data_IF_572879224286
#
_entry.id   IF_572879224286
#
_cell.length_a   1.000
_cell.length_b   1.000
_cell.length_c   1.000
_cell.angle_alpha   90.00
_cell.angle_beta   90.00
_cell.angle_gamma   90.00
#
_symmetry.space_group_name_H-M   'P 1'
#
loop_
_entity.id
_entity.type
_entity.pdbx_description
1 polymer ?
#
# COMPACT_ATOMS: atom_id res chain seq x y z
N UNK A 1 -28.96 1.68 -17.15
CA UNK A 1 -27.92 1.17 -16.43
C UNK A 1 -28.17 1.54 -15.12
N UNK A 2 -27.66 0.81 -13.78
CA UNK A 2 -28.61 1.22 -13.04
C UNK A 2 -28.07 2.33 -11.90
N UNK A 3 -28.70 3.29 -11.23
CA UNK A 3 -28.14 4.00 -10.83
C UNK A 3 -27.90 3.86 -8.74
N UNK A 4 -27.26 2.39 -8.97
CA UNK A 4 -26.92 1.91 -7.95
C UNK A 4 -25.54 1.48 -7.66
N UNK A 5 -25.16 1.63 -6.49
CA UNK A 5 -23.37 1.19 -6.24
C UNK A 5 -23.34 -0.21 -5.08
N UNK A 6 -22.76 -0.82 -5.24
CA UNK A 6 -22.83 -1.68 -4.32
C UNK A 6 -21.43 -1.81 -3.58
N UNK A 7 -21.65 -1.67 -1.98
CA UNK A 7 -20.02 -1.74 -1.00
C UNK A 7 -20.06 -3.38 -0.74
N UNK A 8 -19.02 -4.09 -1.31
CA UNK A 8 -18.81 -5.18 -0.38
C UNK A 8 -17.96 -5.04 0.96
N UNK A 9 -18.50 -6.27 1.67
CA UNK A 9 -17.86 -6.12 2.89
C UNK A 9 -17.27 -7.69 3.20
N UNK A 10 -16.42 -8.25 4.42
CA UNK A 10 -16.56 -9.52 4.40
C UNK A 10 -17.33 -10.07 6.27
N UNK A 11 -17.52 -10.51 6.63
CA UNK A 11 -17.38 -10.86 8.29
C UNK A 11 -15.85 -11.25 8.93
N UNK A 12 -16.03 -10.41 10.01
CA UNK A 12 -14.99 -10.32 11.16
C UNK A 12 -13.70 -9.28 10.81
N UNK A 13 -12.27 -9.90 10.81
CA UNK A 13 -11.37 -8.83 10.83
C UNK A 13 -10.92 -7.69 12.25
N UNK A 14 -10.19 -7.33 12.32
CA UNK A 14 -9.66 -5.99 13.19
C UNK A 14 -10.28 -4.73 13.15
N UNK A 15 -10.64 -4.69 11.82
CA UNK A 15 -11.55 -3.27 11.28
C UNK A 15 -12.84 -2.94 11.00
N UNK A 16 -13.46 -4.41 12.21
CA UNK A 16 -15.13 -4.10 11.94
C UNK A 16 -15.66 -4.31 13.09
N UNK A 17 -16.83 -3.01 13.33
CA UNK A 17 -17.26 -3.25 14.46
C UNK A 17 -18.78 -4.13 14.81
N UNK A 18 -19.67 -4.02 16.14
CA UNK A 18 -20.56 -4.88 16.44
C UNK A 18 -21.68 -4.67 15.54
N UNK A 19 -21.71 -3.80 14.25
CA UNK A 19 -22.96 -4.11 13.24
C UNK A 19 -21.82 -4.75 12.04
N UNK A 20 -20.62 -5.28 12.26
CA UNK A 20 -20.22 -6.37 10.90
C UNK A 20 -19.44 -5.15 10.15
N UNK A 21 -19.53 -3.90 10.21
CA UNK A 21 -18.85 -3.21 8.72
C UNK A 21 -17.63 -2.18 9.77
N UNK A 22 -17.15 -2.05 8.54
CA UNK A 22 -16.13 -1.11 8.80
C UNK A 22 -16.55 0.37 8.82
N UNK A 23 -15.79 1.16 9.84
CA UNK A 23 -17.00 2.51 10.31
C UNK A 23 -16.81 3.38 9.22
N UNK A 24 -16.62 3.17 8.34
CA UNK A 24 -16.67 4.53 6.90
C UNK A 24 -17.31 4.07 5.96
N UNK A 25 -17.92 2.59 6.08
CA UNK A 25 -18.50 1.55 4.81
C UNK A 25 -20.52 2.43 4.89
N UNK A 26 -20.50 2.65 6.11
CA UNK A 26 -22.34 3.08 5.69
C UNK A 26 -22.30 4.26 5.86
N UNK A 27 -21.13 5.25 6.37
CA UNK A 27 -20.74 6.39 6.08
C UNK A 27 -21.13 6.94 3.98
N UNK A 28 -19.98 6.07 3.38
CA UNK A 28 -20.06 5.89 2.27
C UNK A 28 -21.61 5.29 1.75
N UNK A 29 -21.88 4.82 1.75
CA UNK A 29 -23.07 3.88 1.41
C UNK A 29 -24.37 5.01 1.44
N UNK A 30 -24.09 6.15 2.99
CA UNK A 30 -25.42 7.23 3.47
C UNK A 30 -25.00 8.36 2.40
N UNK A 31 -24.28 8.47 1.66
CA UNK A 31 -23.31 9.80 1.31
C UNK A 31 -23.90 9.48 -0.29
N UNK A 32 -23.97 8.24 -1.11
CA UNK A 32 -24.32 8.29 -1.98
C UNK A 32 -25.63 7.89 -2.11
N UNK A 33 -26.67 7.66 -1.02
CA UNK A 33 -27.77 8.23 -1.17
C UNK A 33 -28.57 9.18 -0.94
N UNK A 34 -27.59 9.82 -0.38
CA UNK A 34 -27.86 11.66 -0.24
C UNK A 34 -27.91 12.52 -1.37
N UNK A 35 -27.01 11.79 -2.25
CA UNK A 35 -26.34 11.73 -3.79
C UNK A 35 -27.52 11.69 -4.65
N UNK A 36 -28.56 10.98 -4.00
CA UNK A 36 -29.40 10.36 -5.30
C UNK A 36 -29.48 9.09 -6.11
N UNK A 37 -28.32 8.51 -5.53
CA UNK A 37 -28.45 7.07 -5.96
C UNK A 37 -28.67 5.96 -5.07
N UNK A 38 -29.02 4.70 -5.39
CA UNK A 38 -28.98 3.95 -4.42
C UNK A 38 -27.96 3.16 -3.80
N UNK A 39 -27.68 2.61 -2.54
CA UNK A 39 -26.08 1.61 -2.46
C UNK A 39 -26.77 0.39 -0.66
N UNK A 40 -26.36 -0.42 -1.64
CA UNK A 40 -26.33 -1.10 -0.24
C UNK A 40 -25.17 -2.52 0.49
N UNK A 41 -24.78 -2.53 1.24
CA UNK A 41 -23.99 -3.23 1.41
C UNK A 41 -23.85 -4.88 1.31
N UNK A 42 -23.64 -5.44 0.72
CA UNK A 42 -22.97 -7.01 0.30
C UNK A 42 -21.78 -7.73 1.18
N UNK A 43 -21.91 -8.98 2.00
CA UNK A 43 -21.12 -9.79 2.42
C UNK A 43 -20.70 -10.40 1.31
N UNK A 44 -19.73 -10.91 1.18
CA UNK A 44 -18.89 -12.13 0.20
C UNK A 44 -18.45 -13.43 1.65
N UNK A 45 -19.08 -14.12 0.68
CA UNK A 45 -19.20 -15.58 0.84
C UNK A 45 -18.60 -16.49 -0.03
N UNK A 46 -17.26 -17.56 0.36
CA UNK A 46 -17.51 -18.02 -1.23
C UNK A 46 -18.15 -19.20 -1.55
N UNK A 47 -19.18 -19.62 -0.70
CA UNK A 47 -20.77 -20.05 -1.17
C UNK A 47 -21.62 -19.43 -1.72
N UNK A 48 -21.80 -18.37 -1.63
CA UNK A 48 -22.65 -17.13 -2.26
C UNK A 48 -21.90 -16.71 -3.82
N UNK A 49 -20.79 -16.76 -4.06
CA UNK A 49 -20.52 -16.02 -5.28
C UNK A 49 -21.06 -16.13 -6.67
N UNK A 50 -21.99 -17.08 -6.70
CA UNK A 50 -22.90 -17.32 -8.60
C UNK A 50 -24.38 -16.45 -7.75
N UNK A 51 -25.00 -16.43 -6.39
CA UNK A 51 -25.79 -15.77 -5.92
C UNK A 51 -25.36 -14.10 -5.91
N UNK A 52 -24.50 -13.48 -5.61
CA UNK A 52 -23.95 -12.35 -5.66
C UNK A 52 -23.67 -12.05 -6.71
N UNK A 53 -22.91 -12.76 -8.09
CA UNK A 53 -22.42 -12.38 -9.32
C UNK A 53 -23.95 -12.00 -10.29
N UNK A 54 -24.71 -13.04 -9.79
CA UNK A 54 -26.13 -12.78 -10.44
C UNK A 54 -26.94 -11.49 -9.87
N UNK A 55 -27.05 -11.11 -8.64
CA UNK A 55 -28.06 -10.02 -7.73
C UNK A 55 -27.01 -8.91 -8.29
N UNK A 56 -25.60 -8.76 -8.10
CA UNK A 56 -25.47 -7.34 -7.90
C UNK A 56 -25.14 -7.31 -9.55
N UNK A 57 -24.71 -7.67 -10.53
CA UNK A 57 -24.82 -7.71 -11.95
C UNK A 57 -26.31 -7.15 -12.43
N UNK A 58 -27.28 -7.57 -12.36
CA UNK A 58 -28.84 -7.32 -12.72
C UNK A 58 -29.23 -6.10 -11.71
N UNK A 59 -28.18 -5.76 -10.60
CA UNK A 59 -29.07 -4.50 -9.80
C UNK A 59 -27.86 -3.45 -9.79
N UNK A 60 -26.84 -3.60 -10.40
CA UNK A 60 -26.07 -2.25 -9.78
C UNK A 60 -25.48 -1.62 -11.48
N UNK A 61 -24.63 -0.70 -11.36
CA UNK A 61 -24.00 0.11 -12.06
C UNK A 61 -22.30 0.07 -11.39
N UNK A 62 -22.25 -0.07 -10.26
CA UNK A 62 -20.67 -0.15 -10.11
C UNK A 62 -20.61 -0.53 -8.55
N UNK A 63 -19.20 -0.82 -8.37
CA UNK A 63 -19.16 -1.76 -6.89
C UNK A 63 -17.71 -0.72 -5.91
N UNK A 64 -17.91 -1.15 -4.89
CA UNK A 64 -16.34 -0.53 -3.98
C UNK A 64 -16.35 -1.62 -3.20
N UNK A 65 -14.88 -2.02 -3.14
CA UNK A 65 -14.58 -2.89 -2.18
C UNK A 65 -14.05 -2.33 -1.26
N UNK A 66 -14.88 -2.65 0.07
CA UNK A 66 -14.36 -2.28 1.49
C UNK A 66 -13.58 -3.91 1.80
N UNK A 67 -12.87 -4.45 1.66
CA UNK A 67 -12.69 -5.67 1.75
C UNK A 67 -11.24 -5.60 2.22
N UNK A 68 -10.37 -6.21 3.32
CA UNK A 68 -9.18 -6.37 3.15
C UNK A 68 -8.83 -7.44 2.62
N UNK A 69 -7.68 -7.61 1.88
CA UNK A 69 -7.62 -9.10 1.28
C UNK A 69 -6.81 -10.45 2.11
N UNK A 70 -6.15 -10.29 3.26
CA UNK A 70 -5.72 -10.98 4.45
C UNK A 70 -7.35 -11.48 5.36
N UNK A 71 -8.46 -10.45 4.88
CA UNK A 71 -9.60 -11.14 5.64
C UNK A 71 -10.50 -11.60 4.96
N UNK A 72 -10.34 -12.20 3.46
CA UNK A 72 -11.19 -12.95 2.89
C UNK A 72 -11.26 -14.43 2.79
N UNK A 73 -12.51 -15.26 3.24
CA UNK A 73 -12.56 -16.29 3.63
C UNK A 73 -12.02 -17.32 2.37
N UNK A 74 -10.97 -18.50 2.61
CA UNK A 74 -10.42 -18.92 1.75
C UNK A 74 -9.54 -18.21 0.62
N UNK A 75 -9.31 -17.38 0.96
CA UNK A 75 -8.00 -16.29 -0.03
C UNK A 75 -8.64 -15.26 -0.46
N UNK A 76 -7.92 -14.33 -0.96
CA UNK A 76 -8.60 -13.70 -2.57
C UNK A 76 -9.09 -14.34 -3.60
N UNK A 77 -8.62 -15.25 -3.79
CA UNK A 77 -8.89 -15.96 -5.34
C UNK A 77 -9.83 -15.88 -6.04
N UNK A 78 -11.02 -16.15 -5.04
CA UNK A 78 -12.32 -16.49 -5.06
C UNK A 78 -12.93 -14.80 -5.43
N UNK A 79 -12.71 -14.09 -4.76
CA UNK A 79 -13.32 -12.88 -4.03
C UNK A 79 -12.94 -12.04 -5.59
N UNK A 80 -11.55 -11.55 -6.22
CA UNK A 80 -10.87 -11.62 -7.18
C UNK A 80 -11.57 -11.79 -8.76
N UNK A 81 -11.88 -12.96 -8.49
CA UNK A 81 -12.54 -13.58 -10.40
C UNK A 81 -14.03 -12.89 -9.67
N UNK A 82 -14.55 -13.00 -8.65
CA UNK A 82 -16.16 -12.91 -8.16
C UNK A 82 -16.39 -10.62 -8.98
N UNK A 83 -15.26 -10.14 -8.39
CA UNK A 83 -14.67 -8.78 -9.27
C UNK A 83 -14.75 -8.27 -10.21
N UNK A 84 -13.69 -9.66 -10.84
CA UNK A 84 -13.45 -9.59 -12.71
C UNK A 84 -14.38 -10.00 -13.40
N UNK A 85 -15.08 -10.88 -12.89
CA UNK A 85 -16.33 -11.05 -13.93
C UNK A 85 -17.91 -10.06 -13.81
N UNK A 86 -17.58 -8.99 -12.50
CA UNK A 86 -18.38 -7.97 -12.67
C UNK A 86 -18.15 -7.15 -13.31
N UNK A 87 -17.15 -6.91 -13.59
CA UNK A 87 -16.62 -5.53 -14.21
C UNK A 87 -16.84 -6.05 -16.11
N UNK A 88 -16.65 -7.47 -15.97
CA UNK A 88 -16.96 -7.92 -17.40
C UNK A 88 -17.97 -8.01 -18.06
N UNK A 89 -19.19 -7.87 -17.40
CA UNK A 89 -20.86 -7.78 -16.79
C UNK A 89 -21.09 -6.25 -16.96
N UNK A 90 -19.69 -5.02 -16.94
CA UNK A 90 -20.44 -3.93 -17.34
C UNK A 90 -20.23 -3.30 -16.66
N UNK A 91 -19.69 -3.89 -15.18
CA UNK A 91 -20.34 -2.80 -13.88
C UNK A 91 -18.79 -1.98 -13.92
N UNK A 92 -19.05 -0.71 -12.94
CA UNK A 92 -17.96 0.02 -13.06
C UNK A 92 -16.57 -0.38 -11.75
N UNK A 93 -15.62 -1.01 -11.80
CA UNK A 93 -14.70 -1.43 -10.46
C UNK A 93 -14.35 -0.17 -9.84
N UNK A 94 -14.69 0.22 -8.57
CA UNK A 94 -14.17 1.68 -7.88
C UNK A 94 -12.64 1.20 -7.90
N UNK A 95 -11.77 -0.26 -7.20
CA UNK A 95 -10.75 -0.78 -7.77
C UNK A 95 -10.95 -2.13 -8.03
N UNK A 96 -10.56 -2.38 -9.44
CA UNK A 96 -10.83 -3.41 -9.76
C UNK A 96 -9.55 -4.38 -9.62
N UNK A 97 -9.76 -5.85 -9.60
CA UNK A 97 -8.70 -6.74 -8.50
C UNK A 97 -6.86 -6.17 -9.71
N UNK A 98 -7.08 -5.65 -10.97
CA UNK A 98 -6.05 -5.31 -11.54
C UNK A 98 -4.93 -4.06 -11.39
N UNK A 99 -6.20 -3.17 -10.82
CA UNK A 99 -5.63 -1.74 -10.06
C UNK A 99 -4.93 -2.37 -8.73
N UNK A 100 -5.66 -3.24 -7.46
CA UNK A 100 -5.63 -3.49 -6.63
C UNK A 100 -4.47 -4.11 -6.72
N UNK A 101 -3.89 -4.97 -7.23
CA UNK A 101 -2.26 -5.83 -7.56
C UNK A 101 -1.35 -4.95 -8.29
N UNK A 102 -1.79 -3.80 -8.84
CA UNK A 102 -0.82 -2.84 -9.69
C UNK A 102 -0.32 -2.09 -9.04
N UNK A 103 -1.12 -1.22 -8.20
CA UNK A 103 -1.04 -0.23 -7.17
C UNK A 103 -0.66 -0.91 -5.97
N UNK A 104 -1.06 -1.84 -5.22
CA UNK A 104 -1.03 -2.18 -4.06
C UNK A 104 -0.02 -2.95 -3.86
N UNK A 105 0.54 -3.84 -4.90
CA UNK A 105 1.93 -4.78 -4.25
C UNK A 105 3.21 -3.61 -4.18
N UNK A 106 4.24 -4.71 -3.46
CA UNK A 106 5.31 -3.65 -3.42
C UNK A 106 6.16 -3.65 -4.23
N UNK A 107 5.83 -4.46 -5.27
CA UNK A 107 7.06 -4.23 -6.69
C UNK A 107 6.43 -3.41 -7.53
N UNK A 108 5.44 -2.61 -7.17
CA UNK A 108 5.26 -0.99 -7.61
C UNK A 108 6.24 0.48 -7.10
N UNK A 109 6.95 -0.40 -6.16
CA UNK A 109 8.49 0.69 -6.07
C UNK A 109 9.46 0.29 -7.12
N UNK A 110 9.17 -1.08 -7.40
CA UNK A 110 10.41 -1.00 -8.42
C UNK A 110 10.67 -0.89 -9.56
N UNK A 111 8.62 -1.01 -10.21
CA UNK A 111 8.11 -0.47 -11.69
C UNK A 111 8.50 1.05 -11.63
N UNK A 112 8.78 1.84 -10.54
CA UNK A 112 8.95 3.09 -10.82
C UNK A 112 10.48 3.53 -10.15
N UNK A 113 11.29 2.20 -9.83
CA UNK A 113 12.59 2.75 -9.62
C UNK A 113 14.08 3.48 -10.92
N UNK A 114 13.27 3.59 -11.99
CA UNK A 114 13.73 4.19 -13.12
C UNK A 114 12.78 6.36 -12.74
N UNK A 115 12.36 6.28 -12.01
CA UNK A 115 12.12 8.04 -11.45
C UNK A 115 12.48 8.24 -10.64
N UNK A 116 12.18 9.60 -10.28
CA UNK A 116 12.80 10.59 -9.44
C UNK A 116 11.99 9.79 -7.82
N UNK A 117 10.99 9.24 -8.27
CA UNK A 117 10.31 9.16 -6.94
C UNK A 117 11.04 8.10 -6.22
N UNK A 118 11.82 6.85 -6.63
CA UNK A 118 11.90 5.48 -5.98
C UNK A 118 13.49 5.82 -6.28
N UNK A 119 14.30 5.14 -5.41
CA UNK A 119 15.86 4.82 -6.00
C UNK A 119 16.45 4.17 -6.55
N UNK A 120 17.26 4.14 -7.95
CA UNK A 120 17.27 3.24 -8.95
C UNK A 120 17.80 1.86 -7.95
N UNK A 121 18.39 2.14 -7.22
CA UNK A 121 18.89 0.34 -6.91
C UNK A 121 17.75 -0.17 -5.98
N UNK A 122 16.87 -0.04 -5.99
CA UNK A 122 15.59 -0.88 -5.64
C UNK A 122 15.06 -2.18 -6.43
N UNK A 123 14.81 -3.21 -6.10
CA UNK A 123 14.79 -4.51 -6.47
C UNK A 123 13.97 -5.35 -5.86
N UNK A 124 12.80 -6.43 -6.68
CA UNK A 124 11.71 -7.31 -6.01
C UNK A 124 12.94 -8.52 -6.88
N UNK A 125 13.17 -9.56 -5.13
CA UNK A 125 13.49 -11.14 -6.10
C UNK A 125 11.68 -11.51 -5.92
N UNK A 126 11.71 -12.34 -6.71
CA UNK A 126 10.73 -13.54 -7.18
C UNK A 126 10.82 -14.92 -6.49
N UNK A 127 12.15 -15.16 -6.73
CA UNK A 127 12.68 -16.49 -6.39
C UNK A 127 14.08 -16.62 -5.57
N UNK A 128 13.73 -17.65 -4.30
CA UNK A 128 15.02 -17.65 -2.91
C UNK A 128 16.67 -17.81 -3.93
N UNK A 129 16.81 -18.05 -5.27
CA UNK A 129 18.06 -18.26 -6.23
C UNK A 129 18.58 -16.96 -6.73
N UNK A 130 17.36 -15.55 -6.69
CA UNK A 130 17.97 -14.16 -7.32
C UNK A 130 18.12 -13.47 -5.75
N UNK A 131 17.55 -13.45 -4.52
CA UNK A 131 17.53 -13.26 -3.82
C UNK A 131 19.18 -13.90 -2.86
N UNK A 132 19.37 -14.83 -2.66
CA UNK A 132 20.74 -15.26 -2.12
C UNK A 132 21.95 -15.02 -3.07
N UNK A 133 21.54 -14.71 -4.68
CA UNK A 133 22.89 -14.57 -4.73
C UNK A 133 22.99 -12.88 -5.23
N UNK A 134 21.90 -12.08 -5.13
CA UNK A 134 22.34 -10.43 -5.45
C UNK A 134 22.36 -9.39 -4.00
N UNK A 135 21.47 -10.42 -2.69
CA UNK A 135 21.36 -9.16 -1.41
C UNK A 135 23.00 -9.09 -0.67
N UNK A 136 23.60 -10.21 -0.84
CA UNK A 136 24.72 -9.91 -0.52
C UNK A 136 25.79 -9.08 -0.34
N UNK A 137 25.17 -8.63 -1.82
CA UNK A 137 25.66 -7.43 -2.86
C UNK A 137 25.36 -6.05 -2.27
N UNK A 138 23.64 -6.29 -2.80
CA UNK A 138 23.12 -5.38 -2.24
C UNK A 138 23.09 -4.69 -1.24
N UNK A 139 23.22 -5.18 0.11
CA UNK A 139 24.02 -5.04 1.18
C UNK A 139 25.02 -4.13 1.73
N UNK A 140 26.05 -4.64 0.37
CA UNK A 140 27.45 -3.93 0.39
C UNK A 140 27.51 -2.53 0.43
N UNK A 141 26.58 -1.78 -0.14
CA UNK A 141 26.71 -0.26 -0.60
C UNK A 141 25.67 0.41 0.64
N UNK A 142 25.25 -0.45 1.74
CA UNK A 142 25.04 -0.03 2.66
C UNK A 142 23.51 -0.26 3.26
N UNK A 143 23.03 0.36 4.43
CA UNK A 143 22.02 -0.36 4.74
C UNK A 143 20.91 -0.54 4.01
N UNK A 144 20.18 -1.70 4.06
CA UNK A 144 19.09 -1.72 3.46
C UNK A 144 17.38 -1.73 4.23
N UNK A 145 16.03 -1.85 3.47
CA UNK A 145 15.23 -2.41 4.59
C UNK A 145 14.52 -2.94 3.13
N UNK A 146 14.17 -4.28 3.56
CA UNK A 146 13.39 -5.60 3.33
C UNK A 146 12.44 -5.63 3.26
N UNK A 147 11.13 -5.67 2.23
CA UNK A 147 9.54 -5.49 2.49
C UNK A 147 9.57 -6.93 1.48
N UNK A 148 8.02 -7.40 2.53
CA UNK A 148 7.57 -8.22 1.65
C UNK A 148 6.51 -7.94 1.26
N UNK A 149 5.83 -8.46 0.45
CA UNK A 149 4.70 -7.91 -0.45
C UNK A 149 3.22 -8.19 0.56
N UNK A 150 2.84 -9.13 1.55
CA UNK A 150 1.78 -9.85 1.99
C UNK A 150 1.74 -8.83 3.47
N UNK A 151 2.31 -7.79 3.58
CA UNK A 151 2.54 -7.65 4.90
C UNK A 151 1.79 -6.39 5.39
N UNK A 152 1.16 -6.30 6.74
CA UNK A 152 0.32 -4.72 7.47
C UNK A 152 1.23 -4.53 8.24
N UNK A 153 1.26 -2.99 8.77
CA UNK A 153 1.91 -2.18 9.81
C UNK A 153 3.04 -2.92 10.41
N UNK A 154 3.48 -2.49 9.40
CA UNK A 154 5.25 -3.04 9.65
C UNK A 154 5.78 -4.49 9.87
N UNK A 155 4.61 -5.20 9.69
CA UNK A 155 5.23 -7.09 9.52
C UNK A 155 5.79 -7.09 8.45
N UNK A 156 6.93 -8.04 8.21
CA UNK A 156 8.14 -8.31 7.18
C UNK A 156 9.13 -7.29 6.75
N UNK A 157 8.63 -5.62 7.12
CA UNK A 157 9.64 -4.67 7.14
C UNK A 157 10.87 -4.90 7.56
N UNK A 158 12.40 -4.86 7.62
CA UNK A 158 13.31 -5.04 8.25
C UNK A 158 14.16 -4.17 7.52
N UNK A 159 15.01 -2.96 8.44
CA UNK A 159 16.22 -2.48 8.25
C UNK A 159 16.82 -3.68 8.28
N UNK A 160 18.21 -3.99 7.58
CA UNK A 160 19.34 -4.46 7.74
C UNK A 160 20.58 -3.75 7.60
N UNK A 161 21.16 -4.02 8.80
CA UNK A 161 22.49 -3.45 8.97
C UNK A 161 23.32 -4.22 9.16
N UNK A 162 24.90 -4.19 8.76
CA UNK A 162 26.09 -4.56 9.39
C UNK A 162 26.25 -4.68 10.74
N UNK A 163 26.33 -5.53 11.82
CA UNK A 163 26.94 -5.37 13.33
C UNK A 163 27.78 -4.75 13.59
N UNK A 164 28.89 -5.36 12.50
CA UNK A 164 30.39 -4.22 12.60
C UNK A 164 30.35 -3.17 11.99
N UNK A 165 30.62 -1.97 12.69
CA UNK A 165 30.58 -0.32 12.42
C UNK A 165 32.10 -0.27 11.39
N UNK A 166 32.88 -0.68 11.58
CA UNK A 166 34.21 -0.38 11.33
C UNK A 166 34.04 -1.28 9.69
N UNK A 167 33.46 -2.19 9.78
CA UNK A 167 33.41 -3.26 8.59
C UNK A 167 32.15 -2.79 7.34
N UNK A 168 30.95 -2.12 7.88
CA UNK A 168 30.36 -1.19 7.13
C UNK A 168 30.80 0.24 6.62
N UNK A 169 31.81 0.67 7.27
CA UNK A 169 32.37 1.72 7.09
C UNK A 169 33.51 1.48 5.62
N UNK A 170 34.25 0.13 5.84
CA UNK A 170 35.27 -0.19 5.10
C UNK A 170 34.79 -1.28 3.85
N UNK A 171 33.82 -1.69 3.45
CA UNK A 171 33.25 -2.51 3.04
C UNK A 171 33.41 -1.89 1.43
N UNK A 172 34.08 -2.49 0.25
CA UNK A 172 34.12 -1.94 -1.17
C UNK A 172 32.34 -2.27 -1.68
N UNK A 173 31.56 -1.22 -1.80
CA UNK A 173 30.03 -1.53 -1.98
C UNK A 173 30.59 -2.26 -3.80
N UNK A 174 29.69 -3.22 -4.05
CA UNK A 174 29.61 -4.16 -5.09
C UNK A 174 30.47 -5.19 -4.81
N UNK A 175 30.76 -5.50 -3.64
CA UNK A 175 31.57 -6.83 -3.22
C UNK A 175 30.40 -7.90 -2.16
N UNK A 176 30.13 -8.88 -2.74
CA UNK A 176 29.38 -9.80 -2.01
C UNK A 176 29.71 -10.53 -0.70
N UNK A 177 29.00 -9.58 0.34
CA UNK A 177 29.47 -10.21 1.70
C UNK A 177 29.39 -11.34 1.75
N UNK A 178 30.66 -12.49 2.72
CA UNK A 178 30.31 -13.55 3.29
C UNK A 178 28.92 -13.48 3.93
N UNK A 179 28.54 -15.02 3.95
CA UNK A 179 27.57 -15.11 4.39
C UNK A 179 26.93 -15.40 6.06
N UNK A 180 28.96 -15.43 6.75
CA UNK A 180 28.53 -15.66 8.35
C UNK A 180 29.15 -13.63 8.82
N UNK A 181 28.77 -13.15 7.84
CA UNK A 181 28.62 -11.58 7.88
C UNK A 181 27.65 -11.24 9.39
N UNK A 182 27.78 -10.95 10.53
CA UNK A 182 26.74 -10.29 11.14
C UNK A 182 25.88 -9.02 10.94
N UNK A 183 24.80 -9.59 10.99
CA UNK A 183 23.55 -8.47 11.07
C UNK A 183 23.16 -7.92 11.88
N UNK A 184 22.58 -6.92 12.12
CA UNK A 184 21.42 -6.39 13.06
C UNK A 184 20.37 -5.84 12.04
N UNK A 185 19.52 -6.78 12.35
CA UNK A 185 18.33 -6.86 11.48
C UNK A 185 17.40 -5.78 12.55
N UNK A 186 16.30 -5.28 12.11
CA UNK A 186 14.83 -4.62 13.74
C UNK A 186 13.78 -4.45 12.34
N UNK A 187 13.03 -5.28 12.91
CA UNK A 187 11.54 -5.51 12.17
C UNK A 187 10.78 -3.89 12.46
N UNK A 188 10.00 -3.65 12.14
CA UNK A 188 8.79 -2.51 11.83
C UNK A 188 7.72 -2.52 12.18
N UNK A 189 7.58 -3.78 12.87
CA UNK A 189 6.25 -4.33 13.17
C UNK A 189 6.05 -3.96 14.73
N UNK A 190 7.25 -3.50 15.45
CA UNK A 190 7.32 -2.93 17.12
C UNK A 190 9.02 -2.71 17.06
N UNK A 191 9.77 -2.35 16.40
CA UNK A 191 11.37 -2.29 16.50
C UNK A 191 11.98 -3.08 17.54
N UNK A 192 11.70 -4.53 17.50
CA UNK A 192 12.44 -5.33 17.51
C UNK A 192 13.79 -5.77 17.13
N UNK A 193 14.79 -5.83 17.16
CA UNK A 193 16.11 -6.39 16.59
C UNK A 193 16.61 -7.40 17.47
N UNK A 194 17.07 -8.06 16.32
CA UNK A 194 17.88 -9.08 16.11
C UNK A 194 18.89 -9.23 15.88
N UNK A 195 20.33 -10.23 15.84
CA UNK A 195 21.84 -10.35 15.09
C UNK A 195 21.59 -11.52 14.50
N UNK A 196 21.75 -11.65 13.43
CA UNK A 196 22.06 -12.81 12.81
C UNK A 196 22.80 -12.86 11.53
N UNK A 197 23.44 -14.13 11.62
CA UNK A 197 24.06 -14.52 10.13
C UNK A 197 23.58 -14.12 9.23
N UNK A 198 24.10 -13.22 7.64
CA UNK A 198 23.66 -13.07 6.72
C UNK A 198 22.93 -14.37 6.13
N UNK A 199 23.69 -15.69 5.60
CA UNK A 199 22.85 -16.93 5.33
C UNK A 199 21.57 -17.06 6.17
N UNK A 200 21.67 -16.94 7.71
CA UNK A 200 20.61 -17.18 8.54
C UNK A 200 19.49 -16.26 8.03
N UNK A 201 19.70 -15.08 7.86
CA UNK A 201 18.67 -14.29 7.51
C UNK A 201 18.06 -14.77 5.99
N UNK A 202 19.09 -14.79 5.52
CA UNK A 202 18.55 -14.78 4.24
C UNK A 202 17.09 -16.40 4.00
N UNK A 203 17.71 -17.06 4.35
CA UNK A 203 17.19 -18.41 4.68
C UNK A 203 15.68 -18.58 5.35
N UNK A 204 15.59 -17.37 6.46
CA UNK A 204 14.66 -16.65 7.19
C UNK A 204 13.45 -16.01 6.07
N UNK A 205 14.18 -15.20 5.42
CA UNK A 205 13.52 -14.42 4.54
C UNK A 205 12.73 -15.00 2.87
N UNK A 206 13.62 -16.34 2.92
CA UNK A 206 12.18 -17.07 1.81
C UNK A 206 11.48 -17.24 1.81
N UNK A 207 10.66 -17.26 3.54
CA UNK A 207 9.39 -18.08 3.19
C UNK A 207 8.45 -16.42 2.80
N UNK A 208 9.08 -15.53 2.56
CA UNK A 208 8.26 -14.10 2.17
C UNK A 208 8.28 -14.14 0.81
N UNK A 209 9.24 -15.12 0.09
CA UNK A 209 9.13 -15.75 -1.16
C UNK A 209 7.82 -16.87 -1.92
N UNK A 210 8.39 -17.78 -1.03
CA UNK A 210 7.80 -18.73 -1.42
C UNK A 210 6.12 -19.15 -0.83
N UNK A 211 5.59 -18.77 -1.95
CA UNK A 211 4.36 -18.98 -2.44
C UNK A 211 3.19 -17.90 -3.00
N UNK A 212 1.90 -18.14 -3.49
CA UNK A 212 1.15 -17.25 -4.21
C UNK A 212 1.43 -15.40 -3.76
N UNK A 213 1.89 -15.22 -4.89
CA UNK A 213 1.92 -13.92 -4.90
C UNK A 213 3.62 -13.27 -3.91
N UNK A 214 4.38 -13.85 -3.70
CA UNK A 214 5.63 -14.09 -2.76
C UNK A 214 6.49 -13.01 -3.56
N UNK A 215 6.95 -12.38 -2.52
CA UNK A 215 8.14 -11.47 -3.41
C UNK A 215 9.36 -10.78 -2.23
N UNK A 216 9.77 -10.30 -2.26
CA UNK A 216 10.42 -9.73 -1.30
C UNK A 216 11.52 -8.56 -2.18
N UNK A 217 10.16 -7.02 -1.78
CA UNK A 217 11.46 -5.74 -1.89
C UNK A 217 12.40 -5.69 -1.56
N UNK A 218 13.56 -5.22 -2.35
CA UNK A 218 14.86 -4.59 -1.60
C UNK A 218 15.09 -3.37 -1.75
N UNK A 219 15.27 -2.17 -1.00
CA UNK A 219 15.20 -0.70 -0.90
C UNK A 219 16.39 -0.25 -0.28
N UNK A 220 17.13 0.90 -0.61
CA UNK A 220 18.22 1.56 0.32
C UNK A 220 17.30 2.39 1.79
N UNK A 221 18.10 2.27 2.54
CA UNK A 221 17.37 2.65 3.70
C UNK A 221 17.53 4.29 3.59
N UNK A 222 16.26 4.58 4.00
CA UNK A 222 16.30 6.40 3.61
C UNK A 222 16.69 6.95 5.39
N UNK A 223 17.76 7.35 5.54
CA UNK A 223 17.67 7.67 7.17
C UNK A 223 17.18 8.71 7.97
N UNK A 224 16.20 10.06 6.75
CA UNK A 224 15.54 11.19 7.66
C UNK A 224 14.42 10.43 7.79
N UNK A 225 13.67 9.08 7.80
CA UNK A 225 12.86 8.38 8.14
C UNK A 225 12.40 9.11 10.03
N UNK A 226 13.35 9.08 10.16
CA UNK A 226 13.40 9.48 11.71
C UNK A 226 12.74 10.99 11.42
N UNK A 227 12.92 11.54 10.87
CA UNK A 227 11.78 12.63 10.69
C UNK A 227 10.37 12.51 10.67
N UNK A 228 9.87 11.49 9.62
CA UNK A 228 8.35 10.98 9.43
C UNK A 228 8.30 10.22 8.20
N UNK A 229 7.35 9.14 8.34
CA UNK A 229 6.59 9.00 7.17
C UNK A 229 5.21 10.25 6.93
N UNK A 230 5.47 10.50 5.35
CA UNK A 230 4.14 11.91 5.14
C UNK A 230 3.67 10.65 4.33
N UNK A 231 2.26 10.36 4.82
CA UNK A 231 1.30 9.94 4.22
C UNK A 231 0.35 11.00 3.45
N UNK A 232 0.08 11.01 2.23
CA UNK A 232 -1.03 11.38 1.01
C UNK A 232 -2.14 10.41 1.33
N UNK A 233 -3.48 10.81 2.05
CA UNK A 233 -4.67 10.14 1.19
C UNK A 233 -5.38 11.05 0.33
N UNK A 234 -5.80 10.23 -0.85
CA UNK A 234 -6.59 10.41 -1.84
C UNK A 234 -7.36 9.92 -2.14
N UNK A 235 -8.77 10.07 -2.47
CA UNK A 235 -9.56 9.96 -3.33
C UNK A 235 -10.08 10.43 -4.61
N UNK A 236 -9.86 9.80 -5.34
CA UNK A 236 -9.62 9.07 -6.67
C UNK A 236 -8.43 10.65 -7.32
N UNK A 237 -8.30 11.57 -7.69
CA UNK A 237 -6.91 12.46 -7.89
C UNK A 237 -6.88 13.36 -6.99
N UNK A 238 -8.06 13.46 -5.51
CA UNK A 238 -7.96 14.67 -5.13
C UNK A 238 -7.22 14.29 -3.90
N UNK A 239 -5.96 15.20 -3.31
CA UNK A 239 -5.55 15.05 -2.08
C UNK A 239 -6.27 15.49 -0.80
N UNK A 240 -6.35 15.02 0.17
CA UNK A 240 -7.80 14.84 1.15
C UNK A 240 -6.90 15.27 2.29
N UNK A 241 -6.12 14.78 2.92
CA UNK A 241 -5.27 15.22 3.92
C UNK A 241 -3.98 14.35 4.24
N UNK A 242 -2.98 14.62 4.89
CA UNK A 242 -2.04 14.49 5.11
C UNK A 242 -2.01 13.77 6.60
N UNK A 243 -1.03 12.61 6.36
CA UNK A 243 -0.42 11.99 7.98
C UNK A 243 0.79 12.43 8.02
N UNK A 244 1.31 12.98 9.00
CA UNK A 244 2.65 12.80 9.74
C UNK A 244 2.75 11.82 10.45
N UNK A 245 3.71 10.90 10.19
CA UNK A 245 4.04 9.59 11.08
C UNK A 245 5.08 9.97 11.35
N UNK A 246 5.94 10.38 12.90
CA UNK A 246 6.64 10.14 13.73
C UNK A 246 7.59 9.02 13.96
N UNK A 247 8.09 8.22 13.82
CA UNK A 247 8.51 7.06 14.59
C UNK A 247 9.25 7.78 16.21
N UNK A 248 8.79 6.73 16.39
CA UNK A 248 9.42 6.98 18.38
C UNK A 248 11.12 6.73 18.37
N UNK A 249 11.40 8.29 19.39
CA UNK A 249 13.35 8.60 19.44
C UNK A 249 13.77 7.59 19.81
N UNK A 250 15.29 7.35 19.25
CA UNK A 250 16.16 6.73 19.71
C UNK A 250 16.34 5.41 19.33
N UNK A 251 17.55 4.89 19.44
CA UNK A 251 18.21 3.54 18.99
C UNK A 251 18.00 3.63 17.46
N UNK A 252 17.38 2.61 16.83
CA UNK A 252 17.40 2.09 15.51
C UNK A 252 15.81 2.31 14.96
N UNK A 253 15.17 2.74 16.13
CA UNK A 253 13.63 3.00 15.77
C UNK A 253 13.33 3.84 14.12
N UNK A 254 12.44 3.07 13.13
CA UNK A 254 12.25 3.39 11.92
C UNK A 254 10.74 3.39 11.93
N UNK A 255 10.12 2.31 12.28
CA UNK A 255 8.44 2.09 12.18
C UNK A 255 8.04 3.42 12.55
N UNK A 256 6.56 3.83 11.82
CA UNK A 256 5.79 4.50 11.44
C UNK A 256 4.40 4.11 12.47
N UNK A 257 4.28 2.91 12.93
CA UNK A 257 3.36 2.32 13.37
C UNK A 257 2.80 3.15 14.81
N UNK A 258 1.76 2.96 15.08
CA UNK A 258 0.90 3.37 16.29
C UNK A 258 1.64 2.61 17.83
N UNK A 259 1.57 1.61 17.05
CA UNK A 259 1.61 -0.35 18.15
C UNK A 259 3.31 0.16 18.62
N UNK A 260 4.13 1.09 17.90
CA UNK A 260 5.70 0.89 18.30
C UNK A 260 6.16 2.60 18.96
N UNK A 261 5.11 3.20 18.66
CA UNK A 261 5.05 4.27 19.76
C UNK A 261 5.57 5.85 18.41
N UNK A 262 4.90 5.49 17.20
CA UNK A 262 4.90 6.62 16.73
C UNK A 262 4.21 7.46 16.98
N UNK A 263 3.97 8.88 16.60
CA UNK A 263 3.22 10.08 17.05
C UNK A 263 2.53 10.57 15.52
N UNK A 264 1.52 10.80 15.35
CA UNK A 264 0.51 10.93 14.02
C UNK A 264 0.19 12.49 14.14
N UNK A 265 0.13 13.57 13.02
CA UNK A 265 -0.32 14.86 13.07
C UNK A 265 -0.78 14.60 12.10
N UNK A 266 -2.21 15.18 12.17
CA UNK A 266 -3.45 15.35 10.75
C UNK A 266 -3.23 16.61 10.29
N UNK A 267 -2.88 17.05 8.76
CA UNK A 267 -2.63 18.09 8.17
C UNK A 267 -3.56 18.08 6.91
N UNK A 268 -3.56 19.53 6.78
CA UNK A 268 -4.29 19.96 5.38
C UNK A 268 -3.15 19.62 4.27
N UNK A 269 -3.66 19.41 2.94
CA UNK A 269 -3.08 19.14 1.91
C UNK A 269 -1.75 20.26 1.94
N UNK A 270 -2.19 21.49 2.12
CA UNK A 270 -1.61 22.79 2.05
C UNK A 270 -0.40 23.16 3.02
N UNK A 271 -0.76 22.23 4.06
CA UNK A 271 0.70 22.13 4.37
C UNK A 271 1.98 21.88 3.91
N UNK A 272 1.37 20.66 3.19
CA UNK A 272 2.64 20.05 2.39
C UNK A 272 2.74 20.40 0.81
N UNK A 273 2.21 21.33 0.80
CA UNK A 273 2.24 21.63 -1.17
C UNK A 273 2.83 21.45 -2.27
N UNK A 274 4.05 21.33 -1.42
CA UNK A 274 5.61 21.14 -2.77
C UNK A 274 5.52 19.48 -3.04
N UNK A 275 5.17 19.01 -1.86
CA UNK A 275 4.87 17.20 -2.30
C UNK A 275 4.03 16.85 -2.74
N UNK A 276 2.69 17.76 -2.22
CA UNK A 276 1.62 17.37 -3.13
C UNK A 276 1.35 17.88 -4.53
N UNK A 277 2.22 19.09 -5.25
CA UNK A 277 2.08 19.19 -6.46
C UNK A 277 3.17 18.40 -6.99
N UNK A 278 4.36 17.94 -6.59
CA UNK A 278 5.43 17.09 -6.78
C UNK A 278 4.74 15.41 -7.03
N UNK A 279 3.92 15.10 -6.16
CA UNK A 279 3.58 13.74 -6.09
C UNK A 279 2.26 14.23 -7.71
N UNK A 280 1.36 14.90 -7.74
CA UNK A 280 0.40 15.66 -8.73
C UNK A 280 0.94 15.62 -10.07
N UNK A 281 2.11 15.81 -10.85
CA UNK A 281 2.97 15.88 -11.81
C UNK A 281 3.83 14.71 -11.72
N UNK A 282 3.97 13.89 -11.03
CA UNK A 282 4.20 12.34 -11.05
C UNK A 282 3.11 11.49 -11.63
N UNK A 283 1.97 11.85 -11.03
CA UNK A 283 0.77 10.58 -11.13
C UNK A 283 0.74 10.35 -12.42
N UNK A 284 0.70 11.02 -14.21
CA UNK A 284 0.79 10.22 -15.04
C UNK A 284 1.93 8.83 -15.48
N UNK A 285 2.90 9.42 -14.57
CA UNK A 285 4.23 8.25 -14.80
C UNK A 285 3.78 7.12 -14.12
N UNK A 286 3.08 7.15 -13.05
CA UNK A 286 2.88 6.53 -11.73
C UNK A 286 1.65 5.54 -12.98
N UNK A 287 0.79 6.20 -13.37
CA UNK A 287 -0.54 5.76 -14.11
C UNK A 287 0.14 4.92 -15.20
N UNK A 288 1.00 5.25 -16.15
CA UNK A 288 1.67 4.43 -17.16
C UNK A 288 2.35 3.50 -16.46
N UNK A 289 3.35 3.17 -15.01
CA UNK A 289 4.01 2.36 -15.11
C UNK A 289 3.50 1.06 -14.65
N UNK A 290 1.86 1.53 -13.53
CA UNK A 290 1.06 1.03 -13.13
C UNK A 290 -0.29 0.11 -13.93
N UNK A 291 -0.61 0.50 -14.70
CA UNK A 291 -1.23 -0.60 -15.37
C UNK A 291 -2.57 0.54 -16.18
N UNK A 292 -2.41 1.93 -16.14
CA UNK A 292 -3.29 2.89 -16.57
C UNK A 292 -3.88 4.01 -15.95
N UNK A 293 -4.58 4.80 -16.60
CA UNK A 293 -5.10 5.98 -16.07
C UNK A 293 -6.03 5.68 -14.90
N UNK A 294 -6.46 4.20 -14.78
CA UNK A 294 -8.01 4.08 -13.57
C UNK A 294 -6.91 4.13 -12.22
N UNK A 295 -6.69 5.57 -11.63
CA UNK A 295 -6.34 5.47 -10.24
C UNK A 295 -7.26 4.81 -9.44
N UNK A 296 -6.83 4.64 -8.08
CA UNK A 296 -8.08 3.65 -7.21
C UNK A 296 -8.73 4.87 -6.34
N UNK A 297 -9.84 4.16 -6.08
CA UNK A 297 -11.30 5.02 -5.21
C UNK A 297 -10.53 5.70 -4.39
N UNK A 298 -9.88 5.30 -3.59
CA UNK A 298 -9.24 5.64 -1.91
C UNK A 298 -7.78 5.40 -1.92
N UNK A 299 -6.79 5.98 -1.66
CA UNK A 299 -5.41 5.48 -1.82
C UNK A 299 -4.36 6.38 -1.15
N UNK A 300 -3.07 5.46 -0.78
CA UNK A 300 -2.45 6.67 -0.26
C UNK A 300 -1.19 6.61 -0.87
N UNK A 301 -0.06 7.44 -0.82
CA UNK A 301 1.35 7.23 -0.73
C UNK A 301 1.87 8.10 -0.04
N UNK A 302 2.92 7.16 0.12
CA UNK A 302 3.69 7.52 1.96
C UNK A 302 4.96 7.53 1.61
N UNK A 303 5.27 9.06 1.94
CA UNK A 303 6.66 9.54 1.58
C UNK A 303 7.87 9.85 2.55
N UNK A 304 8.86 9.05 1.90
CA UNK A 304 9.93 9.94 3.03
C UNK A 304 10.69 10.89 2.63
N UNK A 305 11.36 12.29 3.72
CA UNK A 305 12.31 13.01 3.46
C UNK A 305 13.52 12.31 2.84
N UNK A 306 14.20 13.01 1.96
CA UNK A 306 15.73 12.67 2.10
C UNK A 306 16.66 13.73 0.98
N UNK A 307 17.78 13.58 0.98
CA UNK A 307 18.70 14.84 0.82
C UNK A 307 18.47 14.78 -1.06
N UNK A 308 18.18 15.99 -1.40
CA UNK A 308 18.61 16.11 -3.08
C UNK A 308 19.98 15.97 -3.36
N UNK A 309 20.49 16.09 -4.47
CA UNK A 309 21.85 16.23 -4.80
C UNK A 309 22.77 17.92 -4.64
N UNK A 310 21.79 18.71 -4.51
CA UNK A 310 22.21 20.36 -4.09
C UNK A 310 22.10 20.17 -2.75
N UNK A 311 21.40 19.45 -1.69
CA UNK A 311 21.13 19.19 -0.62
C UNK A 311 19.54 19.95 -0.08
N UNK A 312 18.53 19.90 -1.00
CA UNK A 312 17.47 20.60 -0.86
C UNK A 312 16.63 19.51 -0.08
N UNK A 313 15.85 19.13 0.68
CA UNK A 313 14.72 18.64 0.63
C UNK A 313 14.10 17.84 -0.80
N UNK A 314 14.06 16.65 -0.81
CA UNK A 314 13.33 15.64 -1.89
C UNK A 314 12.52 14.84 -1.14
N UNK A 315 11.87 14.41 -2.07
CA UNK A 315 10.58 12.84 -1.46
C UNK A 315 10.71 11.61 -2.23
N UNK A 316 10.75 10.54 -1.12
CA UNK A 316 11.08 8.97 -1.46
C UNK A 316 9.63 8.65 -1.09
N UNK A 317 9.23 7.87 -2.61
CA UNK A 317 7.80 7.12 -2.04
C UNK A 317 8.32 5.39 -1.93
N UNK A 318 8.03 5.61 -0.84
CA UNK A 318 8.10 4.64 0.63
C UNK A 318 6.82 2.86 0.43
N UNK A 319 5.62 3.41 -0.29
CA UNK A 319 4.70 2.39 -0.46
C UNK A 319 3.67 2.96 -1.09
N UNK A 320 2.58 2.65 -2.33
CA UNK A 320 1.45 2.78 -2.19
C UNK A 320 0.03 1.68 -1.51
N UNK A 321 -0.50 2.75 -1.09
CA UNK A 321 -1.68 1.48 -0.81
C UNK A 321 -3.07 2.04 -1.26
N UNK A 322 -3.69 0.63 -1.97
CA UNK A 322 -4.88 0.92 -2.69
C UNK A 322 -6.11 -0.25 -2.28
N UNK A 323 -5.88 -0.79 -1.44
CA UNK A 323 -6.34 -2.07 -0.63
C UNK A 323 -7.29 -1.73 0.63
N UNK A 324 -8.56 -1.52 0.60
CA UNK A 324 -9.45 -1.01 1.61
C UNK A 324 -8.80 -0.08 3.00
N UNK A 325 -7.87 0.88 2.08
CA UNK A 325 -7.28 2.10 2.66
C UNK A 325 -8.80 3.06 3.69
N UNK A 326 -8.80 2.88 4.91
CA UNK A 326 -9.54 3.68 5.67
C UNK A 326 -9.54 5.45 6.23
N UNK A 327 -10.23 5.64 6.44
CA UNK A 327 -10.44 7.72 6.91
C UNK A 327 -11.33 7.26 7.99
N UNK A 328 -11.63 6.48 8.94
CA UNK A 328 -12.56 6.23 10.23
C UNK A 328 -12.34 7.04 11.56
N UNK A 329 -11.47 7.58 10.89
CA UNK A 329 -10.62 8.89 12.60
C UNK A 329 -11.32 10.55 12.02
N UNK A 330 -11.89 10.72 10.63
CA UNK A 330 -11.79 11.92 9.79
C UNK A 330 -13.07 11.84 9.15
N UNK A 331 -14.52 11.29 9.81
CA UNK A 331 -15.77 11.26 8.90
C UNK A 331 -16.28 12.31 8.78
N UNK A 332 -15.44 13.72 9.59
CA UNK A 332 -16.20 15.22 9.75
C UNK A 332 -15.75 15.90 8.87
N UNK A 333 -14.59 15.23 8.03
CA UNK A 333 -13.79 15.81 7.16
C UNK A 333 -14.61 15.81 5.91
N UNK A 334 -15.60 15.41 5.43
CA UNK A 334 -16.28 15.22 4.54
C UNK A 334 -15.67 14.04 2.84
N UNK A 335 -15.27 13.19 3.38
CA UNK A 335 -14.51 12.11 2.73
C UNK A 335 -15.51 11.29 2.06
N UNK A 336 -16.10 11.10 2.87
CA UNK A 336 -17.59 9.95 2.59
C UNK A 336 -18.22 10.60 0.65
N UNK A 337 -18.87 11.76 1.05
CA UNK A 337 -19.51 12.47 0.08
C UNK A 337 -18.40 12.49 -0.99
N UNK A 338 -17.39 12.95 -0.90
CA UNK A 338 -15.97 13.06 -2.40
C UNK A 338 -15.50 11.97 -2.61
N UNK A 339 -15.71 11.17 -1.94
CA UNK A 339 -15.95 9.19 -2.30
C UNK A 339 -17.09 8.56 -3.03
N UNK A 340 -18.75 9.26 -2.70
CA UNK A 340 -19.73 9.15 -3.37
C UNK A 340 -19.58 9.92 -4.71
N UNK A 341 -19.29 11.13 -4.73
CA UNK A 341 -18.96 11.94 -6.30
C UNK A 341 -18.26 11.24 -6.76
N UNK A 342 -16.98 10.72 -6.60
CA UNK A 342 -15.99 10.01 -7.06
C UNK A 342 -16.88 8.83 -8.00
N UNK A 343 -17.49 7.62 -7.19
CA UNK A 343 -17.88 6.50 -7.24
C UNK A 343 -18.81 6.93 -8.65
N UNK A 344 -19.96 7.79 -8.02
CA UNK A 344 -20.72 7.70 -8.83
C UNK A 344 -20.18 8.67 -10.38
N UNK A 345 -19.83 9.27 -10.26
CA UNK A 345 -18.75 10.25 -11.50
C UNK A 345 -18.40 9.50 -12.46
N UNK A 346 -17.82 8.55 -12.02
CA UNK A 346 -17.42 7.33 -12.65
C UNK A 346 -18.11 6.00 -13.55
N UNK A 347 -19.27 6.11 -12.55
CA UNK A 347 -20.50 5.58 -13.53
C UNK A 347 -21.03 6.24 -14.42
N UNK A 348 -21.33 7.58 -14.11
CA UNK A 348 -22.14 8.33 -15.16
C UNK A 348 -21.01 8.18 -16.36
N UNK A 349 -19.83 8.79 -16.54
CA UNK A 349 -18.52 8.70 -16.91
C UNK A 349 -18.78 7.44 -18.18
N UNK A 350 -18.71 6.53 -17.67
CA UNK A 350 -18.49 5.05 -18.23
C UNK A 350 -20.15 4.29 -19.02
N UNK A 351 -21.14 5.03 -18.52
CA UNK A 351 -22.52 5.14 -19.27
C UNK A 351 -22.87 5.93 -20.29
N UNK A 352 -21.61 7.44 -20.19
CA UNK A 352 -21.70 8.03 -21.51
C UNK A 352 -21.08 7.76 -22.77
N UNK A 353 -20.01 6.80 -22.47
CA UNK A 353 -19.20 5.87 -23.21
C UNK A 353 -19.70 4.52 -24.15
N UNK A 354 -20.72 4.19 -23.22
CA UNK A 354 -20.91 2.58 -24.19
C UNK A 354 -22.26 3.28 -24.87
#
# INVERSE_FOLDING_TARGET
MNKAIVVFEVEGGSDKYIDGHRRDTMPIVNAIKEAGWDAEVVFYRPEWTEDLFTYVSENFGGYISRVNPGNIPGGEKGYFDLLTRLSDAGLVGMSTPAEMMAYGAKDALVKLNDTDLVPADTAAYYDVESFHNTFPTSLSYGERVLKQNRGSTGSGIWRVQLEDKDLAASVEPGTALPLDTKLKATEAVDNHTEIRELGEFMDFCDQYIIGDNGMLVDMRFMPRIVEGEIRILLVGPHPVFVVHKKPAAGGDNFSATLFSGAKYTYDKPEAWQELVDQFADARPVIAEKLGGDNIPLIWTADFMLADGEDGSDTYVLGEINCSCVGFTSELDMGIQELVAKEAIGRVEVAATQA
#
